data_IF_146152062308
#
_entry.id   IF_146152062308
#
_cell.length_a   1.000
_cell.length_b   1.000
_cell.length_c   1.000
_cell.angle_alpha   90.00
_cell.angle_beta   90.00
_cell.angle_gamma   90.00
#
_symmetry.space_group_name_H-M   'P 1'
#
loop_
_entity.id
_entity.type
_entity.pdbx_description
1 polymer ?
#
# COMPACT_ATOMS: atom_id res chain seq x y z
N UNK A 1 -1.66 3.63 12.13
CA UNK A 1 -0.31 3.24 11.40
C UNK A 1 -0.52 2.81 9.87
N UNK A 2 0.63 3.37 9.08
CA UNK A 2 0.54 2.92 7.45
C UNK A 2 1.33 2.09 7.34
N UNK A 3 1.34 1.23 6.66
CA UNK A 3 2.44 0.24 6.15
C UNK A 3 2.88 0.78 4.88
N UNK A 4 3.55 0.56 4.49
CA UNK A 4 4.38 0.89 2.84
C UNK A 4 5.72 -0.28 3.10
N UNK A 5 4.61 -1.34 1.60
CA UNK A 5 5.78 -2.54 1.33
C UNK A 5 6.27 -2.24 -0.43
N UNK A 6 7.58 -1.85 -0.08
CA UNK A 6 8.59 -1.06 -1.23
C UNK A 6 10.06 -1.69 -1.02
N UNK A 7 10.44 -2.16 -2.09
CA UNK A 7 12.08 -2.51 -2.33
C UNK A 7 13.05 -1.37 -2.26
N UNK A 8 12.26 -0.64 -3.19
CA UNK A 8 13.00 0.58 -3.25
C UNK A 8 13.51 1.36 -2.23
N UNK A 9 14.72 1.67 -1.77
CA UNK A 9 14.42 2.23 0.04
C UNK A 9 14.46 3.64 -0.35
N UNK A 10 14.94 4.48 -1.27
CA UNK A 10 14.78 5.50 -1.96
C UNK A 10 13.39 6.07 -1.30
N UNK A 11 12.15 5.84 -2.52
CA UNK A 11 10.88 5.85 -2.15
C UNK A 11 10.22 5.18 -0.84
N UNK A 12 10.60 4.32 -0.05
CA UNK A 12 10.04 3.98 0.89
C UNK A 12 10.69 4.62 2.11
N UNK A 13 11.60 5.47 2.23
CA UNK A 13 12.14 6.34 2.82
C UNK A 13 11.42 7.84 3.04
N UNK A 14 11.01 8.20 1.48
CA UNK A 14 11.00 9.61 1.55
C UNK A 14 9.24 8.99 1.71
N UNK A 15 8.83 8.65 1.55
CA UNK A 15 7.24 8.12 1.95
C UNK A 15 7.28 7.56 3.10
N UNK A 16 7.82 7.09 4.05
CA UNK A 16 7.32 6.98 5.40
C UNK A 16 7.92 8.73 5.83
N UNK A 17 8.84 9.62 5.60
CA UNK A 17 9.04 10.36 6.17
C UNK A 17 8.32 11.35 5.87
N UNK A 18 7.58 11.74 4.55
CA UNK A 18 6.46 12.20 4.56
C UNK A 18 5.38 12.26 5.03
N UNK A 19 4.73 11.13 4.94
CA UNK A 19 3.54 10.49 5.88
C UNK A 19 4.08 11.23 7.49
N UNK A 20 5.27 10.31 8.09
CA UNK A 20 5.57 11.09 9.47
C UNK A 20 5.20 12.47 10.05
N UNK A 21 6.10 13.39 8.96
CA UNK A 21 6.14 14.90 8.77
C UNK A 21 4.47 15.07 8.85
N UNK A 22 3.42 14.66 8.56
CA UNK A 22 2.02 14.84 8.21
C UNK A 22 1.35 14.75 9.70
N UNK A 23 1.80 13.86 10.51
CA UNK A 23 1.26 13.55 11.59
C UNK A 23 0.28 12.45 11.31
N UNK A 24 0.88 11.39 10.34
CA UNK A 24 0.77 10.11 9.92
C UNK A 24 1.16 8.98 9.97
N UNK A 25 1.39 7.72 11.12
CA UNK A 25 2.63 7.50 11.39
C UNK A 25 2.77 6.13 10.28
N UNK A 26 3.79 5.90 10.12
CA UNK A 26 4.55 4.85 9.16
C UNK A 26 5.50 4.23 9.28
N UNK A 27 5.45 3.17 8.92
CA UNK A 27 6.55 2.28 9.20
C UNK A 27 6.55 1.63 7.23
N UNK A 28 8.04 1.36 6.85
CA UNK A 28 8.06 0.84 5.61
C UNK A 28 8.71 -0.24 5.75
N UNK A 29 8.53 -1.26 4.96
CA UNK A 29 9.45 -2.98 5.00
C UNK A 29 10.14 -2.79 3.22
N UNK A 30 10.92 -3.62 3.25
CA UNK A 30 11.54 -3.53 2.20
C UNK A 30 10.87 -5.26 1.33
N UNK A 31 10.69 -6.33 2.32
CA UNK A 31 10.55 -7.59 2.01
C UNK A 31 9.22 -7.80 2.52
N UNK A 32 8.51 -8.76 1.48
CA UNK A 32 7.10 -9.01 2.20
C UNK A 32 7.21 -10.00 3.79
N UNK A 33 8.25 -10.77 3.82
CA UNK A 33 8.26 -11.28 5.10
C UNK A 33 8.55 -10.41 6.05
N UNK A 34 9.15 -9.36 6.12
CA UNK A 34 9.08 -8.48 7.02
C UNK A 34 7.57 -7.52 7.47
N UNK A 35 6.90 -7.75 6.22
CA UNK A 35 5.96 -7.10 6.11
C UNK A 35 4.83 -7.79 6.86
N UNK A 36 4.44 -9.01 6.16
CA UNK A 36 3.49 -9.95 7.41
C UNK A 36 3.83 -9.69 8.81
N UNK A 37 5.19 -10.25 8.95
CA UNK A 37 5.30 -10.76 10.44
C UNK A 37 4.75 -8.98 10.91
N UNK A 38 4.91 -8.01 10.33
CA UNK A 38 4.26 -6.66 11.12
C UNK A 38 2.88 -6.69 11.39
N UNK A 39 2.31 -7.11 10.60
CA UNK A 39 0.80 -7.81 10.08
C UNK A 39 0.73 -8.55 11.58
N UNK A 40 1.27 -9.53 11.84
CA UNK A 40 0.47 -10.10 12.69
C UNK A 40 0.68 -9.16 14.49
N UNK A 41 1.35 -8.78 14.40
CA UNK A 41 1.69 -7.66 16.05
C UNK A 41 0.47 -6.63 15.73
N UNK A 42 0.37 -5.94 14.84
CA UNK A 42 -0.84 -4.89 14.43
C UNK A 42 -0.99 -4.72 13.34
N UNK A 43 -2.19 -4.55 13.14
CA UNK A 43 -2.56 -4.30 11.75
C UNK A 43 -2.91 -2.47 11.65
N UNK A 44 -2.55 -2.34 10.46
CA UNK A 44 -2.29 -0.78 10.10
C UNK A 44 -4.01 -0.38 9.34
N UNK A 45 -4.05 1.04 9.51
CA UNK A 45 -4.94 1.12 8.57
C UNK A 45 -5.57 1.73 6.98
N UNK A 46 -4.21 1.50 6.72
CA UNK A 46 -3.80 1.30 5.29
C UNK A 46 -2.36 0.76 4.69
N UNK A 47 -2.79 0.13 3.75
CA UNK A 47 -1.48 -0.37 3.14
C UNK A 47 -1.18 0.05 1.59
N UNK A 48 0.13 0.65 1.45
CA UNK A 48 0.68 1.07 0.37
C UNK A 48 1.16 -0.11 0.09
N UNK A 49 1.65 -0.32 -1.61
CA UNK A 49 1.88 -2.14 -2.18
C UNK A 49 2.27 -1.74 -3.41
N UNK A 50 3.36 -2.26 -3.30
CA UNK A 50 4.01 -2.27 -4.82
C UNK A 50 3.79 -3.39 -5.55
N UNK A 51 3.61 -3.80 -6.91
CA UNK A 51 3.33 -4.89 -7.49
C UNK A 51 4.69 -5.44 -7.52
N UNK A 52 5.82 -5.02 -7.78
CA UNK A 52 6.96 -5.44 -8.27
C UNK A 52 7.68 -5.78 -7.53
N UNK A 53 7.65 -6.58 -6.26
CA UNK A 53 8.45 -6.91 -5.49
C UNK A 53 9.51 -8.35 -5.17
N UNK A 54 10.41 -8.87 -4.52
CA UNK A 54 11.14 -9.51 -4.23
C UNK A 54 10.39 -10.39 -3.62
N UNK A 55 10.60 -12.07 -3.52
CA UNK A 55 9.94 -12.95 -2.67
C UNK A 55 8.56 -13.52 -3.25
N UNK A 56 7.77 -12.39 -2.86
CA UNK A 56 6.11 -12.56 -3.58
C UNK A 56 5.79 -11.74 -4.31
N UNK A 57 4.95 -12.08 -5.03
CA UNK A 57 4.06 -10.92 -6.00
C UNK A 57 3.42 -10.04 -5.93
N UNK A 58 3.48 -8.96 -5.90
CA UNK A 58 2.25 -8.37 -4.86
C UNK A 58 0.80 -8.41 -5.33
N UNK A 59 0.56 -8.94 -6.24
CA UNK A 59 -0.82 -9.33 -6.71
C UNK A 59 -1.26 -10.27 -5.83
N UNK A 60 -0.57 -11.25 -5.35
CA UNK A 60 -0.40 -12.51 -4.71
C UNK A 60 -1.08 -11.92 -3.19
N UNK A 61 -0.20 -10.86 -3.15
CA UNK A 61 -0.42 -10.06 -1.82
C UNK A 61 -1.37 -9.45 -1.06
N UNK A 62 -2.43 -8.82 -2.12
CA UNK A 62 -3.35 -8.17 -2.61
C UNK A 62 -4.88 -9.31 -2.50
N UNK A 63 -4.16 -10.21 -2.68
CA UNK A 63 -5.57 -11.38 -2.64
C UNK A 63 -5.23 -11.96 -1.20
N UNK A 64 -4.01 -12.48 -0.53
CA UNK A 64 -4.01 -12.44 0.67
C UNK A 64 -4.70 -11.79 1.52
N UNK A 65 -4.33 -10.34 1.33
CA UNK A 65 -5.26 -8.99 2.06
C UNK A 65 -6.83 -9.33 2.25
N UNK A 66 -7.35 -9.43 0.70
CA UNK A 66 -8.79 -9.78 0.91
C UNK A 66 -9.16 -11.20 1.20
N UNK A 67 -8.30 -12.30 1.04
CA UNK A 67 -8.91 -13.50 1.32
C UNK A 67 -8.97 -13.75 3.01
N UNK A 68 -8.58 -12.82 3.98
CA UNK A 68 -8.07 -12.52 5.25
C UNK A 68 -9.45 -12.31 6.05
N UNK A 69 -9.57 -12.69 7.09
CA UNK A 69 -11.03 -12.11 7.77
C UNK A 69 -10.78 -10.70 8.58
N UNK A 70 -9.78 -10.32 9.17
CA UNK A 70 -10.03 -9.75 9.56
C UNK A 70 -8.89 -8.36 8.85
N UNK A 71 -8.27 -8.91 7.47
CA UNK A 71 -8.00 -8.08 6.49
C UNK A 71 -8.74 -7.30 5.19
N UNK A 72 -10.12 -8.31 4.88
CA UNK A 72 -10.32 -8.33 4.24
C UNK A 72 -11.05 -6.67 3.66
N UNK A 73 -11.65 -5.86 4.45
CA UNK A 73 -11.86 -4.31 4.38
C UNK A 73 -10.88 -3.50 4.23
N UNK A 74 -9.46 -3.99 4.76
CA UNK A 74 -8.06 -3.26 4.79
C UNK A 74 -7.57 -2.28 3.56
N UNK A 75 -7.98 -1.00 3.64
CA UNK A 75 -7.88 -0.12 2.22
C UNK A 75 -6.47 -0.27 2.33
N UNK A 76 -6.27 -0.40 0.56
CA UNK A 76 -4.94 -1.10 -0.10
C UNK A 76 -4.85 -0.32 -1.34
N UNK A 77 -3.79 0.43 -1.55
CA UNK A 77 -3.17 1.69 -2.57
C UNK A 77 -1.97 0.59 -3.30
N UNK A 78 -2.27 0.31 -4.88
CA UNK A 78 -1.25 -0.24 -5.29
C UNK A 78 -0.02 1.52 -5.50
N UNK A 79 1.48 0.82 -5.61
CA UNK A 79 1.82 1.80 -6.00
C UNK A 79 3.41 1.12 -6.82
N UNK A 80 3.53 1.59 -8.03
CA UNK A 80 4.22 0.66 -8.90
C UNK A 80 4.45 0.96 -10.02
N UNK A 81 5.59 0.93 -10.75
CA UNK A 81 5.90 1.52 -12.04
C UNK A 81 5.57 0.80 -13.16
N UNK A 82 3.98 -0.59 -12.88
CA UNK A 82 3.06 -1.14 -13.77
C UNK A 82 2.26 -0.27 -14.25
N UNK A 83 2.74 0.43 -14.85
CA UNK A 83 1.62 1.11 -15.46
C UNK A 83 0.36 1.84 -16.67
N UNK A 84 0.55 0.46 -17.14
CA UNK A 84 -0.63 0.28 -17.97
C UNK A 84 -1.82 -0.22 -17.78
N UNK A 85 -3.24 0.50 -18.92
CA UNK A 85 -4.60 0.14 -18.35
C UNK A 85 -4.84 -0.98 -18.39
N UNK A 86 -4.29 -1.98 -18.53
CA UNK A 86 -4.21 -3.03 -18.33
C UNK A 86 -3.75 -3.81 -16.84
N UNK A 87 -2.93 -2.92 -16.62
CA UNK A 87 -2.22 -3.31 -14.78
C UNK A 87 -2.86 -2.62 -14.08
N UNK A 88 -3.57 -1.26 -14.10
CA UNK A 88 -4.22 -0.79 -13.41
C UNK A 88 -5.82 -1.72 -13.24
N UNK A 89 -6.63 -2.06 -14.51
CA UNK A 89 -7.82 -3.01 -14.13
C UNK A 89 -7.24 -3.94 -13.65
N UNK A 90 -6.56 -5.00 -13.52
CA UNK A 90 -6.02 -6.02 -12.90
C UNK A 90 -5.85 -5.83 -11.48
N UNK A 91 -5.58 -4.79 -11.18
CA UNK A 91 -5.23 -4.35 -9.65
C UNK A 91 -6.78 -4.12 -9.05
N UNK A 92 -7.23 -2.88 -9.50
CA UNK A 92 -8.37 -2.74 -9.27
C UNK A 92 -9.21 -3.88 -9.13
N UNK A 93 -9.34 -4.53 -10.21
CA UNK A 93 -10.28 -5.77 -10.23
C UNK A 93 -10.12 -6.93 -8.59
N UNK A 94 -8.69 -6.83 -8.31
CA UNK A 94 -8.07 -7.17 -7.58
C UNK A 94 -8.31 -7.32 -6.18
N UNK A 95 -8.89 -5.99 -5.88
CA UNK A 95 -9.43 -5.73 -4.62
C UNK A 95 -8.30 -4.48 -4.11
N UNK A 96 -7.69 -3.75 -4.97
CA UNK A 96 -7.06 -2.43 -4.53
C UNK A 96 -7.91 -1.52 -4.72
N UNK A 97 -7.99 -0.39 -3.59
CA UNK A 97 -8.75 1.03 -3.74
C UNK A 97 -8.42 1.89 -4.48
N UNK A 98 -7.33 1.80 -4.80
CA UNK A 98 -6.55 2.68 -5.99
C UNK A 98 -5.16 2.16 -6.19
N UNK A 99 -4.94 3.00 -7.31
CA UNK A 99 -3.40 2.34 -7.67
C UNK A 99 -2.89 3.68 -8.60
N UNK A 100 -1.56 4.02 -8.05
CA UNK A 100 -0.68 5.28 -8.23
C UNK A 100 0.17 4.64 -9.18
N UNK A 101 1.07 4.99 -10.19
CA UNK A 101 2.03 4.71 -11.17
C UNK A 101 3.21 5.76 -10.39
N UNK A 102 4.35 4.91 -11.25
CA UNK A 102 5.27 5.37 -10.22
C UNK A 102 6.16 6.28 -12.30
N UNK A 103 6.58 7.27 -12.17
CA UNK A 103 7.02 8.41 -10.75
C UNK A 103 5.49 9.16 -10.81
N UNK A 104 5.40 8.81 -9.37
CA UNK A 104 4.08 10.18 -8.60
C UNK A 104 5.09 10.99 -7.65
N UNK A 105 3.63 11.95 -7.49
CA UNK A 105 3.68 13.03 -6.99
C UNK A 105 3.80 12.64 -5.37
N UNK A 106 4.66 13.26 -4.76
CA UNK A 106 4.01 13.49 -2.86
C UNK A 106 2.71 13.95 -2.85
N UNK A 107 1.96 15.43 -3.18
CA UNK A 107 1.04 15.59 -3.12
C UNK A 107 -0.21 14.94 -3.69
N UNK A 108 -0.16 14.25 -4.98
CA UNK A 108 -1.05 13.53 -5.39
C UNK A 108 -1.38 12.29 -4.09
N UNK A 109 0.00 11.45 -4.21
CA UNK A 109 -0.10 10.29 -3.28
C UNK A 109 -0.54 10.79 -1.87
N UNK A 110 -0.97 11.63 -1.11
CA UNK A 110 -1.12 12.27 -0.23
C UNK A 110 -2.75 12.22 0.02
N UNK A 111 -3.07 13.11 -1.45
CA UNK A 111 -4.55 13.28 -1.01
C UNK A 111 -5.24 12.19 -1.34
N UNK A 112 -4.34 11.14 -1.78
CA UNK A 112 -5.40 9.88 -2.20
C UNK A 112 -5.07 8.55 -0.42
N UNK A 113 -4.27 8.24 -0.50
CA UNK A 113 -4.05 8.36 1.01
C UNK A 113 -5.21 9.00 2.23
N UNK A 114 -5.21 9.96 2.03
CA UNK A 114 -6.78 10.85 2.78
C UNK A 114 -7.84 10.43 2.58
N UNK A 115 -8.39 10.10 0.82
CA UNK A 115 -9.09 9.89 0.69
C UNK A 115 -9.36 8.40 0.95
N UNK A 116 -8.84 7.27 0.97
CA UNK A 116 -8.74 5.78 1.03
C UNK A 116 -9.08 5.92 2.54
N UNK A 117 -8.55 6.65 3.06
CA UNK A 117 -8.44 6.08 4.83
C UNK A 117 -9.99 7.36 5.48
N UNK A 118 -10.61 8.28 4.60
CA UNK A 118 -12.01 8.93 4.89
C UNK A 118 -12.90 7.98 4.31
N UNK A 119 -12.96 7.05 3.17
CA UNK A 119 -14.15 6.35 3.21
C UNK A 119 -13.61 5.08 3.94
N UNK A 120 -12.62 5.02 4.71
CA UNK A 120 -12.73 3.15 5.43
C UNK A 120 -13.22 3.79 7.04
N UNK A 121 -13.04 4.83 7.09
CA UNK A 121 -13.60 5.64 8.37
C UNK A 121 -14.70 5.94 8.64
N UNK A 122 -15.39 6.01 7.40
CA UNK A 122 -16.85 6.49 7.71
C UNK A 122 -17.81 5.73 7.75
N UNK A 123 -17.31 4.70 7.65
CA UNK A 123 -19.10 3.37 8.35
C UNK A 123 -19.01 4.05 9.65
#
# INVERSE_FOLDING_TARGET
MIYILEDDASIRKLVVYTLNSQGMEAEGFELPSQFWAAMERQLPSLVLLDLMLPEEDGLHILKSIRAGASTARLPVILITAKGTEYDKVVGLDGGADDYIAKPFGMMELMARIRTALRHSGGE
#
